data_IF_981680477261
#
_entry.id   IF_981680477261
#
_cell.length_a   1.000
_cell.length_b   1.000
_cell.length_c   1.000
_cell.angle_alpha   90.00
_cell.angle_beta   90.00
_cell.angle_gamma   90.00
#
_symmetry.space_group_name_H-M   'P 1'
#
loop_
_entity.id
_entity.type
_entity.pdbx_description
1 polymer ?
#
# COMPACT_ATOMS: atom_id res chain seq x y z
N UNK A 1 17.95 1.69 3.91
CA UNK A 1 17.45 0.93 4.72
C UNK A 1 15.72 1.50 5.21
N UNK A 2 15.06 1.34 3.82
CA UNK A 2 13.97 1.55 3.50
C UNK A 2 12.58 1.31 3.60
N UNK A 3 11.46 1.83 4.02
CA UNK A 3 10.39 1.00 4.65
C UNK A 3 9.37 1.46 2.69
N UNK A 4 8.77 0.55 2.37
CA UNK A 4 8.03 0.61 1.42
C UNK A 4 6.61 0.19 1.89
N UNK A 5 5.36 1.08 2.09
CA UNK A 5 4.20 0.78 2.35
C UNK A 5 3.21 0.55 1.06
N UNK A 6 3.19 -0.31 0.72
CA UNK A 6 2.54 -1.29 -0.02
C UNK A 6 1.10 -1.27 0.10
N UNK A 7 0.40 0.05 -0.45
CA UNK A 7 -1.26 0.28 0.10
C UNK A 7 -2.32 -0.66 -1.26
N UNK A 8 -3.46 -0.83 -0.62
CA UNK A 8 -4.66 -0.97 -1.93
C UNK A 8 -4.53 0.02 -3.16
N UNK A 9 -5.61 -0.21 -4.17
CA UNK A 9 -5.70 0.27 -5.06
C UNK A 9 -6.05 1.59 -4.72
N UNK A 10 -5.75 3.19 -5.41
CA UNK A 10 -6.41 4.24 -4.69
C UNK A 10 -7.89 4.49 -5.06
N UNK A 11 -8.84 4.06 -5.64
CA UNK A 11 -10.16 3.85 -5.06
C UNK A 11 -10.04 3.23 -3.90
N UNK A 12 -10.21 1.69 -3.50
CA UNK A 12 -10.31 1.28 -2.19
C UNK A 12 -9.85 1.71 -1.04
N UNK A 13 -8.47 2.34 -1.41
CA UNK A 13 -8.09 3.27 0.17
C UNK A 13 -8.69 4.30 0.05
N UNK A 14 -9.11 5.04 -0.71
CA UNK A 14 -10.17 6.35 -0.93
C UNK A 14 -11.58 6.06 -0.26
N UNK A 15 -12.32 4.90 -0.21
CA UNK A 15 -13.38 4.32 0.08
C UNK A 15 -12.89 3.86 1.21
N UNK A 16 -12.07 3.74 2.08
CA UNK A 16 -11.80 2.88 2.97
C UNK A 16 -11.78 3.86 4.19
N UNK A 17 -10.75 5.01 3.63
CA UNK A 17 -10.61 6.75 4.43
C UNK A 17 -11.90 7.70 4.96
N UNK A 18 -12.96 7.20 3.18
CA UNK A 18 -13.90 8.16 3.79
C UNK A 18 -14.61 7.28 4.44
N UNK A 19 -14.84 6.43 4.66
CA UNK A 19 -15.84 5.22 5.12
C UNK A 19 -15.44 5.30 7.17
N UNK A 20 -14.11 5.30 7.59
CA UNK A 20 -13.53 6.01 8.49
C UNK A 20 -14.26 7.48 9.05
N UNK A 21 -13.65 8.74 7.51
CA UNK A 21 -13.78 9.97 7.91
C UNK A 21 -15.61 10.24 8.33
N UNK A 22 -16.42 9.07 7.77
CA UNK A 22 -17.64 9.37 8.31
C UNK A 22 -18.17 9.18 9.50
N UNK A 23 -17.45 8.03 9.84
CA UNK A 23 -17.64 7.80 11.68
C UNK A 23 -17.47 9.11 12.60
N UNK A 24 -16.43 10.04 12.21
CA UNK A 24 -15.84 11.38 12.70
C UNK A 24 -17.01 12.41 12.31
N UNK A 25 -17.36 12.40 11.33
CA UNK A 25 -17.70 13.51 10.25
C UNK A 25 -19.38 13.23 10.04
N UNK A 26 -20.29 12.55 10.47
CA UNK A 26 -21.23 12.09 9.69
C UNK A 26 -22.42 13.37 9.05
N UNK A 27 -22.84 13.36 7.82
CA UNK A 27 -23.28 14.22 7.11
C UNK A 27 -22.74 14.96 5.83
N UNK A 28 -21.22 14.39 5.57
CA UNK A 28 -20.55 15.12 4.63
C UNK A 28 -20.89 13.79 3.39
N UNK A 29 -20.62 14.41 2.37
CA UNK A 29 -21.01 13.92 0.97
C UNK A 29 -19.33 13.63 0.20
N UNK A 30 -18.61 12.62 0.11
CA UNK A 30 -17.49 12.24 -0.31
C UNK A 30 -17.74 11.98 -1.75
N UNK A 31 -17.94 12.60 -2.74
CA UNK A 31 -17.63 12.28 -4.14
C UNK A 31 -16.55 11.69 -4.93
N UNK A 32 -16.46 10.82 -5.63
CA UNK A 32 -15.41 9.53 -5.83
C UNK A 32 -14.14 10.60 -6.11
N UNK A 33 -14.44 12.15 -6.56
CA UNK A 33 -13.55 13.17 -6.87
C UNK A 33 -12.33 13.34 -5.33
N UNK A 34 -13.21 13.35 -4.62
CA UNK A 34 -12.92 14.17 -3.04
C UNK A 34 -11.91 12.14 -2.61
N UNK A 35 -12.70 11.46 -2.75
CA UNK A 35 -12.18 10.19 -2.34
C UNK A 35 -10.68 9.94 -3.04
N UNK A 36 -10.65 9.94 -4.06
CA UNK A 36 -9.07 9.49 -5.05
C UNK A 36 -8.43 11.18 -4.66
N UNK A 37 -8.76 12.30 -4.51
CA UNK A 37 -7.64 13.39 -4.04
C UNK A 37 -7.27 13.07 -2.25
N UNK A 38 -8.29 12.77 -1.58
CA UNK A 38 -7.63 11.64 -0.32
C UNK A 38 -6.81 11.32 0.11
N UNK A 39 -6.54 10.34 -1.36
CA UNK A 39 -5.54 9.21 -1.49
C UNK A 39 -4.52 9.87 -1.65
N UNK A 40 -3.96 10.63 -2.97
CA UNK A 40 -2.96 11.49 -3.36
C UNK A 40 -2.64 12.24 -1.96
N UNK A 41 -3.91 13.19 -1.30
CA UNK A 41 -3.33 13.93 -0.03
C UNK A 41 -2.14 13.37 0.90
N UNK A 42 -2.50 11.97 1.14
CA UNK A 42 -1.85 11.62 2.22
C UNK A 42 -0.73 10.64 1.45
N UNK A 43 -0.11 10.34 -0.04
CA UNK A 43 1.02 9.83 -0.46
C UNK A 43 1.25 10.84 -0.50
N UNK A 44 1.43 12.27 -0.77
CA UNK A 44 2.30 13.54 -0.79
C UNK A 44 2.93 13.53 0.57
N UNK A 45 2.40 13.77 1.37
CA UNK A 45 3.09 13.86 2.91
C UNK A 45 3.71 12.84 3.56
N UNK A 46 3.50 11.38 2.84
CA UNK A 46 4.76 10.28 2.94
C UNK A 46 5.87 10.62 2.52
N UNK A 47 5.93 11.51 1.41
CA UNK A 47 7.05 11.44 0.72
C UNK A 47 7.80 12.42 1.62
N UNK A 48 7.23 13.39 2.26
CA UNK A 48 8.35 14.91 2.74
C UNK A 48 9.16 14.31 4.16
N UNK A 49 8.94 13.14 4.98
CA UNK A 49 9.54 13.49 6.40
C UNK A 49 10.06 11.86 6.70
N UNK A 50 10.10 10.76 5.98
CA UNK A 50 10.67 9.83 6.00
C UNK A 50 11.64 9.23 5.10
N UNK A 51 12.09 8.06 5.01
CA UNK A 51 13.54 7.15 4.50
C UNK A 51 12.02 5.69 3.73
N UNK A 52 10.66 6.38 3.39
CA UNK A 52 9.57 5.58 3.57
C UNK A 52 9.30 5.94 1.87
N UNK A 53 8.95 4.99 1.23
CA UNK A 53 8.21 4.79 0.21
C UNK A 53 6.53 4.38 0.00
N UNK A 54 5.42 5.40 -0.19
CA UNK A 54 4.48 5.16 -0.17
C UNK A 54 3.70 4.50 -1.92
N UNK A 55 3.49 3.09 -2.09
CA UNK A 55 2.88 2.74 -3.55
C UNK A 55 2.08 2.23 -3.09
N UNK A 56 1.49 2.50 -4.61
CA UNK A 56 -0.30 1.65 -4.57
C UNK A 56 -0.17 0.63 -5.43
N UNK A 57 -1.30 0.04 -5.16
CA UNK A 57 -1.26 -1.51 -5.68
C UNK A 57 -1.48 -1.33 -7.58
N UNK A 58 -1.88 -0.22 -7.38
CA UNK A 58 -2.09 0.17 -8.96
C UNK A 58 -1.01 0.74 -9.69
N UNK A 59 -0.51 1.42 -9.09
CA UNK A 59 0.64 2.05 -9.48
C UNK A 59 1.85 0.57 -9.81
N UNK A 60 1.59 -0.75 -9.35
CA UNK A 60 2.28 -1.76 -9.30
C UNK A 60 1.99 -2.62 -10.68
N UNK A 61 2.57 -3.11 -11.64
CA UNK A 61 2.37 -3.94 -12.86
C UNK A 61 1.61 -5.07 -12.34
N UNK A 62 0.60 -5.62 -12.97
CA UNK A 62 -0.35 -6.26 -13.02
C UNK A 62 0.08 -7.55 -12.91
N UNK A 63 0.00 -9.01 -12.41
CA UNK A 63 0.35 -9.99 -12.70
C UNK A 63 1.65 -10.32 -12.00
N UNK A 64 2.88 -9.22 -11.89
CA UNK A 64 4.20 -9.13 -11.04
C UNK A 64 4.08 -9.27 -9.67
N UNK A 65 5.02 -10.15 -9.16
CA UNK A 65 5.41 -10.30 -7.69
C UNK A 65 5.36 -8.77 -7.24
N UNK A 66 4.97 -8.36 -6.21
CA UNK A 66 4.87 -7.04 -5.54
C UNK A 66 6.62 -6.71 -5.20
N UNK A 67 7.23 -7.79 -4.66
CA UNK A 67 8.73 -7.49 -4.39
C UNK A 67 9.67 -7.26 -6.13
N UNK A 68 9.62 -7.81 -7.11
CA UNK A 68 9.96 -7.91 -8.23
C UNK A 68 9.51 -6.26 -8.96
N UNK A 69 8.22 -5.62 -8.27
CA UNK A 69 7.93 -4.61 -8.64
C UNK A 69 8.14 -3.64 -8.42
N UNK A 70 8.57 -4.01 -6.96
CA UNK A 70 9.35 -2.42 -6.24
C UNK A 70 10.90 -2.81 -6.48
N UNK A 71 11.63 -3.55 -6.74
CA UNK A 71 13.10 -3.31 -7.15
C UNK A 71 13.04 -3.31 -8.44
N UNK A 72 12.22 -3.00 -9.35
CA UNK A 72 12.89 -2.81 -11.12
C UNK A 72 11.72 -1.62 -11.07
N UNK A 73 10.80 -0.94 -10.65
CA UNK A 73 10.17 0.08 -10.69
C UNK A 73 10.49 1.36 -9.65
N UNK A 74 11.28 0.89 -8.59
CA UNK A 74 11.30 2.01 -6.94
C UNK A 74 12.66 1.71 -6.68
N UNK A 75 13.48 0.68 -7.02
CA UNK A 75 14.86 0.91 -6.51
C UNK A 75 15.01 -0.01 -5.43
N UNK A 76 14.00 -0.70 -5.01
CA UNK A 76 14.23 -1.35 -3.66
C UNK A 76 15.21 -2.63 -3.55
N UNK A 77 16.27 -2.33 -2.63
CA UNK A 77 17.02 -3.26 -1.88
C UNK A 77 16.76 -4.43 -1.53
N UNK A 78 17.27 -5.54 -1.20
CA UNK A 78 17.16 -6.98 -0.47
C UNK A 78 16.44 -6.96 0.84
N UNK A 79 17.43 -5.82 1.81
CA UNK A 79 17.20 -5.71 3.08
C UNK A 79 15.77 -4.52 3.59
N UNK A 80 15.11 -4.02 2.66
CA UNK A 80 14.03 -3.17 2.67
C UNK A 80 13.13 -3.79 3.21
N UNK A 81 12.35 -3.29 3.95
CA UNK A 81 11.00 -3.47 5.04
C UNK A 81 10.04 -3.10 4.43
N UNK A 82 9.02 -4.15 3.62
CA UNK A 82 7.45 -3.66 3.21
C UNK A 82 6.22 -3.85 4.00
N UNK A 83 5.56 -3.23 4.21
CA UNK A 83 4.67 -2.88 4.93
C UNK A 83 3.14 -3.04 3.62
N UNK A 84 2.71 -4.60 3.48
CA UNK A 84 1.74 -4.68 2.46
C UNK A 84 0.44 -4.11 3.40
N UNK A 85 -0.75 -3.27 3.01
CA UNK A 85 -1.67 -3.63 3.84
C UNK A 85 -2.85 -3.65 2.75
N UNK A 86 -3.58 -4.84 2.59
CA UNK A 86 -4.43 -5.77 2.37
C UNK A 86 -6.01 -5.35 2.94
N UNK A 87 -6.80 -5.36 2.04
CA UNK A 87 -7.52 -5.39 1.79
C UNK A 87 -8.93 -6.93 2.78
N UNK A 88 -8.65 -6.88 4.29
CA UNK A 88 -9.45 -8.12 4.66
C UNK A 88 -10.33 -8.76 4.04
N UNK A 89 -10.58 -9.88 4.38
CA UNK A 89 -11.72 -10.87 3.91
C UNK A 89 -12.89 -9.94 4.22
N UNK A 90 -13.13 -9.77 5.31
CA UNK A 90 -14.39 -8.53 5.81
C UNK A 90 -14.76 -7.35 5.25
N UNK A 91 -15.68 -6.80 5.08
CA UNK A 91 -16.34 -5.58 5.24
C UNK A 91 -15.34 -4.90 6.06
N UNK A 92 -13.96 -4.10 6.35
CA UNK A 92 -13.46 -2.95 7.38
C UNK A 92 -12.55 -4.05 8.12
N UNK A 93 -12.10 -4.49 7.64
CA UNK A 93 -10.60 -5.86 8.28
C UNK A 93 -9.57 -5.01 7.02
N UNK A 94 -8.72 -4.64 7.93
CA UNK A 94 -7.33 -4.23 6.93
C UNK A 94 -6.05 -4.60 7.76
N UNK A 95 -5.94 -5.87 6.33
CA UNK A 95 -4.58 -6.77 6.87
C UNK A 95 -3.10 -6.29 6.91
N UNK A 96 -2.27 -6.39 8.05
CA UNK A 96 -1.16 -5.63 7.61
C UNK A 96 -0.40 -6.51 7.79
N UNK A 97 0.65 -6.89 6.36
CA UNK A 97 1.56 -7.88 6.85
C UNK A 97 2.91 -7.20 6.36
N UNK A 98 3.64 -7.58 7.19
CA UNK A 98 5.52 -6.95 7.22
C UNK A 98 6.42 -7.74 6.74
N UNK A 99 7.54 -7.90 5.64
CA UNK A 99 8.25 -8.44 5.55
C UNK A 99 9.30 -7.86 4.46
N UNK A 100 10.28 -8.67 4.41
CA UNK A 100 11.43 -8.09 3.64
C UNK A 100 11.56 -8.47 1.95
N UNK A 101 12.01 -7.17 1.28
CA UNK A 101 12.53 -7.77 -0.50
C UNK A 101 13.02 -9.01 -0.18
N UNK A 102 14.19 -9.59 0.12
CA UNK A 102 14.96 -10.67 0.24
C UNK A 102 13.98 -11.69 0.57
N UNK A 103 13.29 -11.79 1.24
CA UNK A 103 12.15 -13.16 1.37
C UNK A 103 11.43 -13.29 0.64
N UNK A 104 11.03 -12.48 0.07
CA UNK A 104 9.77 -12.74 -1.34
C UNK A 104 10.52 -12.45 -2.55
N UNK A 105 11.31 -12.25 -2.54
CA UNK A 105 12.20 -12.90 -3.99
C UNK A 105 13.35 -14.27 -4.12
N UNK A 106 13.29 -14.69 -3.17
CA UNK A 106 13.70 -15.92 -3.18
C UNK A 106 13.01 -16.93 -3.54
N UNK A 107 13.56 -18.45 -4.24
CA UNK A 107 12.65 -18.90 -4.58
C UNK A 107 12.00 -19.89 -3.20
N UNK A 108 10.70 -20.64 -3.42
CA UNK A 108 10.12 -21.48 -2.62
C UNK A 108 11.24 -22.32 -2.35
N UNK A 109 11.63 -22.40 -1.18
CA UNK A 109 12.83 -23.61 -0.49
C UNK A 109 12.06 -24.81 -0.56
N UNK A 110 12.21 -25.44 -1.76
CA UNK A 110 11.98 -26.80 -1.66
C UNK A 110 12.77 -27.94 -1.10
N UNK A 111 12.25 -28.27 0.29
CA UNK A 111 12.36 -29.05 1.17
C UNK A 111 12.73 -30.32 0.38
N UNK A 112 13.69 -31.21 -0.18
CA UNK A 112 13.88 -32.34 -0.79
C UNK A 112 13.20 -33.48 0.60
#
# INVERSE_FOLDING_TARGET
MSTFYVLPPRPLFGDRLTTFLQTLLPGLDWDMGARTGLADAVADVAVSETDAFLVFRDDLPAGERVARALVDGFGAEEDDEVIEVRAGGRAGETGVQRWRIGDRLAPPSIAA
#
